data_IF_735672687323
#
_entry.id   IF_735672687323
#
_cell.length_a   1.000
_cell.length_b   1.000
_cell.length_c   1.000
_cell.angle_alpha   90.00
_cell.angle_beta   90.00
_cell.angle_gamma   90.00
#
_symmetry.space_group_name_H-M   'P 1'
#
loop_
_entity.id
_entity.type
_entity.pdbx_description
1 polymer ?
#
# COMPACT_ATOMS: atom_id res chain seq x y z
N UNK A 1 -18.45 16.06 -14.98
CA UNK A 1 -18.02 17.73 -15.56
C UNK A 1 -19.10 18.70 -14.28
N UNK A 2 -18.28 19.08 -13.69
CA UNK A 2 -18.48 20.05 -12.33
C UNK A 2 -19.39 20.78 -12.85
N UNK A 3 -20.96 20.83 -12.04
CA UNK A 3 -21.93 21.26 -12.07
C UNK A 3 -21.83 22.75 -12.39
N UNK A 4 -20.82 23.07 -11.55
CA UNK A 4 -20.70 25.04 -10.93
C UNK A 4 -19.64 25.58 -12.74
N UNK A 5 -19.26 24.46 -13.51
CA UNK A 5 -18.49 25.22 -14.76
C UNK A 5 -19.73 25.11 -15.66
N UNK A 6 -20.61 24.15 -15.75
CA UNK A 6 -21.67 24.27 -16.34
C UNK A 6 -22.37 25.61 -16.34
N UNK A 7 -22.59 25.93 -15.15
CA UNK A 7 -24.00 27.15 -14.74
C UNK A 7 -23.06 28.60 -15.46
N UNK A 8 -21.59 28.65 -14.99
CA UNK A 8 -20.99 30.10 -15.78
C UNK A 8 -21.22 29.74 -16.97
N UNK A 9 -21.24 28.87 -18.08
CA UNK A 9 -20.66 28.69 -19.08
C UNK A 9 -22.53 29.04 -19.59
N UNK A 10 -22.97 28.72 -18.95
CA UNK A 10 -24.83 29.11 -19.21
C UNK A 10 -24.83 30.71 -19.35
N UNK A 11 -24.08 30.96 -18.06
CA UNK A 11 -24.37 32.85 -18.21
C UNK A 11 -23.76 33.62 -18.68
N UNK A 12 -22.45 33.05 -19.23
CA UNK A 12 -21.76 33.67 -20.58
C UNK A 12 -22.50 33.50 -21.67
N UNK A 13 -23.03 31.96 -22.14
CA UNK A 13 -24.32 32.14 -23.23
C UNK A 13 -25.30 32.57 -23.23
N UNK A 14 -25.92 32.93 -22.26
CA UNK A 14 -27.06 34.03 -21.79
C UNK A 14 -26.97 35.88 -21.96
N UNK A 15 -25.73 35.92 -21.79
CA UNK A 15 -24.75 36.65 -21.93
C UNK A 15 -24.78 37.99 -21.15
N UNK A 16 -25.58 37.37 -19.83
CA UNK A 16 -25.25 38.04 -18.23
C UNK A 16 -23.95 38.02 -17.82
N UNK A 17 -23.09 37.44 -18.18
CA UNK A 17 -21.47 37.42 -18.10
C UNK A 17 -20.62 37.67 -19.04
N UNK A 18 -19.45 38.67 -19.33
CA UNK A 18 -18.24 38.20 -20.42
C UNK A 18 -17.44 37.26 -20.23
N UNK A 19 -16.54 37.00 -21.04
CA UNK A 19 -16.19 36.24 -21.10
C UNK A 19 -14.91 36.59 -20.19
N UNK A 20 -14.16 37.78 -20.07
CA UNK A 20 -13.12 38.46 -19.53
C UNK A 20 -13.35 38.20 -17.40
N UNK A 21 -15.10 38.39 -17.68
CA UNK A 21 -15.23 38.06 -15.88
C UNK A 21 -15.48 36.76 -15.83
N UNK A 22 -16.04 35.81 -16.55
CA UNK A 22 -15.64 34.53 -16.81
C UNK A 22 -14.17 33.43 -16.32
N UNK A 23 -13.42 33.98 -17.00
CA UNK A 23 -11.95 33.71 -17.10
C UNK A 23 -11.75 33.53 -15.18
N UNK A 24 -11.52 34.12 -14.63
CA UNK A 24 -11.36 34.14 -13.01
C UNK A 24 -11.72 32.85 -12.56
N UNK A 25 -13.36 33.11 -12.84
CA UNK A 25 -14.21 32.16 -12.44
C UNK A 25 -14.10 30.86 -11.91
N UNK A 26 -13.62 30.12 -13.92
CA UNK A 26 -13.27 29.10 -14.38
C UNK A 26 -12.05 28.47 -13.48
N UNK A 27 -10.82 29.32 -13.83
CA UNK A 27 -9.69 29.20 -12.72
C UNK A 27 -9.61 28.81 -11.81
N UNK A 28 -10.73 29.58 -10.89
CA UNK A 28 -10.74 29.34 -8.94
C UNK A 28 -11.53 28.22 -8.76
N UNK A 29 -12.27 27.25 -10.36
CA UNK A 29 -12.93 26.05 -9.83
C UNK A 29 -11.85 24.97 -10.16
N UNK A 30 -10.62 24.92 -10.91
CA UNK A 30 -9.72 24.26 -11.26
C UNK A 30 -9.03 24.21 -10.22
N UNK A 31 -8.39 24.90 -9.68
CA UNK A 31 -7.91 25.41 -7.95
C UNK A 31 -8.19 24.61 -7.21
N UNK A 32 -9.43 24.12 -7.08
CA UNK A 32 -10.18 24.03 -5.86
C UNK A 32 -10.45 22.22 -6.22
N UNK A 33 -9.94 22.12 -7.21
CA UNK A 33 -9.66 20.68 -7.65
C UNK A 33 -8.35 20.02 -6.82
N UNK A 34 -8.85 18.35 -5.90
CA UNK A 34 -7.65 18.69 -5.27
C UNK A 34 -6.40 18.15 -6.35
N UNK A 35 -5.25 18.51 -6.25
CA UNK A 35 -4.17 18.51 -6.96
C UNK A 35 -3.97 16.59 -6.97
N UNK A 36 -3.94 16.08 -8.32
CA UNK A 36 -4.08 14.88 -8.98
C UNK A 36 -2.83 14.28 -8.03
N UNK A 37 -3.25 13.60 -6.63
CA UNK A 37 -2.28 12.64 -6.07
C UNK A 37 -1.43 11.92 -6.88
N UNK A 38 0.07 12.02 -6.59
CA UNK A 38 0.95 11.72 -7.62
C UNK A 38 0.35 10.36 -7.99
N UNK A 39 0.13 10.19 -8.92
CA UNK A 39 -0.11 8.87 -9.30
C UNK A 39 1.09 8.07 -9.05
N UNK A 40 1.00 7.60 -7.60
CA UNK A 40 2.06 5.93 -7.65
C UNK A 40 2.49 5.64 -8.56
N UNK A 41 3.53 5.54 -9.41
CA UNK A 41 3.35 4.51 -11.13
C UNK A 41 2.72 3.40 -10.33
N UNK A 42 2.00 2.77 -11.28
CA UNK A 42 1.73 1.44 -10.86
C UNK A 42 2.98 0.52 -11.31
N UNK A 43 3.79 -0.19 -10.20
CA UNK A 43 4.78 -0.82 -10.09
C UNK A 43 4.52 -2.21 -10.75
N UNK A 44 5.21 -2.38 -12.55
CA UNK A 44 5.04 -2.91 -13.14
C UNK A 44 5.07 -4.53 -12.71
N UNK A 45 6.09 -4.78 -11.45
CA UNK A 45 6.20 -5.93 -10.70
C UNK A 45 4.77 -6.03 -9.86
N UNK A 46 4.15 -7.18 -9.59
CA UNK A 46 3.74 -7.96 -8.88
C UNK A 46 4.11 -7.74 -7.64
N UNK A 47 3.30 -7.14 -7.11
CA UNK A 47 3.56 -6.33 -5.39
C UNK A 47 4.37 -7.22 -4.67
N UNK A 48 5.31 -7.21 -4.61
CA UNK A 48 5.90 -8.81 -3.43
C UNK A 48 4.98 -8.71 -2.40
N UNK A 49 5.24 -9.94 -1.78
CA UNK A 49 4.32 -10.28 -0.69
C UNK A 49 5.06 -11.29 0.39
N UNK A 50 5.17 -10.80 1.60
CA UNK A 50 5.41 -11.71 2.55
C UNK A 50 4.42 -12.25 3.17
N UNK A 51 4.61 -14.00 3.25
CA UNK A 51 3.31 -14.24 3.53
C UNK A 51 4.68 -15.06 5.42
N UNK A 52 3.29 -14.42 6.30
CA UNK A 52 3.63 -15.08 7.86
C UNK A 52 2.37 -16.17 8.24
N UNK A 53 3.24 -17.39 8.76
CA UNK A 53 2.23 -18.48 8.96
C UNK A 53 2.88 -18.83 10.60
N UNK A 54 1.86 -18.65 11.83
CA UNK A 54 1.78 -18.98 12.57
C UNK A 54 1.61 -20.71 13.26
N UNK A 55 1.96 -21.50 13.79
CA UNK A 55 1.19 -22.38 14.46
C UNK A 55 1.48 -22.95 15.74
N UNK A 56 0.61 -22.64 16.51
CA UNK A 56 0.70 -23.17 18.13
C UNK A 56 -0.10 -24.86 17.85
N UNK A 57 0.40 -25.60 18.71
CA UNK A 57 0.04 -27.02 18.80
C UNK A 57 -0.60 -27.74 17.46
N UNK A 58 0.05 -27.71 16.58
CA UNK A 58 0.26 -28.03 15.30
C UNK A 58 -1.04 -27.40 14.73
N UNK A 59 -1.58 -26.33 14.85
CA UNK A 59 -2.65 -25.52 14.34
C UNK A 59 -2.35 -24.61 13.81
N UNK A 60 -2.22 -24.04 13.02
CA UNK A 60 -1.92 -22.66 12.41
C UNK A 60 -3.34 -21.56 13.00
N UNK A 61 -2.71 -20.43 13.70
CA UNK A 61 -3.42 -19.90 14.64
C UNK A 61 -3.14 -18.15 13.69
N UNK A 62 -1.78 -18.20 13.03
CA UNK A 62 -2.27 -16.38 12.03
C UNK A 62 -1.22 -17.32 10.85
N UNK A 63 -2.06 -16.71 9.67
CA UNK A 63 -1.77 -16.99 8.39
C UNK A 63 -2.09 -15.65 7.57
N UNK A 64 -0.75 -14.76 7.35
CA UNK A 64 -1.48 -13.79 7.14
C UNK A 64 -0.41 -12.99 5.36
N UNK A 65 -0.87 -12.61 4.63
CA UNK A 65 0.13 -11.87 3.67
C UNK A 65 0.17 -10.60 3.43
N UNK A 66 1.51 -10.17 3.78
CA UNK A 66 1.58 -8.26 4.15
C UNK A 66 2.75 -7.97 2.87
N UNK A 67 2.66 -6.78 2.53
CA UNK A 67 3.29 -6.28 1.69
C UNK A 67 4.75 -5.95 2.11
N UNK A 68 5.69 -6.58 1.00
CA UNK A 68 7.15 -6.36 1.53
C UNK A 68 7.65 -5.36 2.64
N UNK A 69 7.19 -3.90 1.87
CA UNK A 69 7.61 -2.96 2.33
C UNK A 69 7.01 -3.07 4.51
N UNK A 70 5.99 -3.36 4.25
CA UNK A 70 5.26 -3.43 5.81
C UNK A 70 6.27 -5.02 6.46
N UNK A 71 6.45 -6.08 5.48
CA UNK A 71 7.11 -7.25 6.22
C UNK A 71 8.29 -6.88 6.76
N UNK A 72 9.26 -6.27 6.04
CA UNK A 72 10.96 -5.16 6.55
C UNK A 72 10.25 -4.79 7.97
N UNK A 73 9.69 -4.21 8.16
CA UNK A 73 9.20 -2.93 9.10
C UNK A 73 8.56 -4.00 10.28
N UNK A 74 7.76 -4.86 10.06
CA UNK A 74 7.01 -5.61 10.83
C UNK A 74 7.59 -7.22 11.83
N UNK A 75 8.76 -7.36 10.74
CA UNK A 75 9.43 -8.61 10.91
C UNK A 75 9.56 -9.26 12.43
N UNK A 76 9.94 -8.02 13.29
CA UNK A 76 10.59 -7.44 14.95
C UNK A 76 8.93 -8.10 15.55
N UNK A 77 8.28 -7.96 15.55
CA UNK A 77 7.04 -7.83 15.84
C UNK A 77 6.30 -9.29 15.68
N UNK A 78 7.07 -10.35 15.58
CA UNK A 78 6.54 -11.90 14.76
C UNK A 78 6.65 -12.88 16.20
N UNK A 79 5.34 -13.43 17.05
CA UNK A 79 5.82 -14.43 18.20
C UNK A 79 6.97 -15.02 17.81
N UNK A 80 7.12 -15.83 18.99
CA UNK A 80 8.01 -16.85 19.02
C UNK A 80 9.60 -16.68 18.36
N UNK A 81 9.91 -15.57 17.49
CA UNK A 81 10.96 -15.14 16.49
C UNK A 81 11.65 -14.38 17.81
N UNK A 82 13.18 -14.76 17.90
CA UNK A 82 14.15 -14.07 18.49
C UNK A 82 15.17 -13.07 17.63
N UNK A 83 15.75 -12.51 18.41
CA UNK A 83 16.19 -10.82 17.76
C UNK A 83 16.88 -11.21 16.26
N UNK A 84 18.05 -12.35 16.21
CA UNK A 84 18.71 -12.90 15.62
C UNK A 84 18.70 -13.17 14.39
N UNK A 85 17.14 -13.83 14.09
CA UNK A 85 16.08 -14.47 13.27
C UNK A 85 15.74 -13.46 12.71
N UNK A 86 15.05 -12.89 13.67
CA UNK A 86 14.71 -11.17 12.55
C UNK A 86 15.25 -10.78 12.02
N UNK A 87 16.44 -10.48 12.43
CA UNK A 87 17.25 -9.26 11.55
C UNK A 87 17.76 -10.20 10.23
N UNK A 88 17.49 -11.56 10.21
CA UNK A 88 18.29 -12.63 8.93
C UNK A 88 17.24 -12.34 7.97
N UNK A 89 15.63 -12.70 8.97
CA UNK A 89 14.67 -12.89 7.97
C UNK A 89 14.28 -10.77 7.25
N UNK A 90 14.99 -9.77 8.27
CA UNK A 90 14.92 -8.93 7.52
C UNK A 90 15.86 -8.44 6.70
N UNK A 91 17.07 -9.33 6.57
CA UNK A 91 18.16 -9.10 5.48
C UNK A 91 18.23 -10.08 4.38
N UNK A 92 17.38 -10.80 4.24
CA UNK A 92 16.68 -12.07 3.42
C UNK A 92 15.84 -11.14 2.58
N UNK A 93 14.68 -10.68 3.73
CA UNK A 93 13.72 -9.84 2.20
C UNK A 93 14.34 -8.58 2.22
N UNK A 94 15.18 -7.43 2.37
CA UNK A 94 16.04 -6.78 1.61
C UNK A 94 16.11 -7.04 0.34
N UNK A 95 17.41 -8.42 0.39
CA UNK A 95 17.40 -8.91 -0.38
C UNK A 95 16.63 -9.13 -1.91
N UNK A 96 15.15 -9.53 -1.46
CA UNK A 96 14.32 -9.51 -2.24
C UNK A 96 14.32 -11.16 -3.34
N UNK A 97 14.90 -12.20 -2.56
CA UNK A 97 15.00 -13.40 -3.22
C UNK A 97 13.36 -14.20 -2.82
N UNK A 98 12.86 -14.50 -3.93
CA UNK A 98 11.61 -14.94 -3.65
C UNK A 98 12.26 -16.59 -2.71
N UNK A 99 10.80 -16.89 -2.09
CA UNK A 99 11.32 -18.15 -1.20
C UNK A 99 11.15 -18.48 0.10
N UNK A 100 10.67 -19.33 0.71
CA UNK A 100 11.28 -19.99 2.26
C UNK A 100 12.44 -19.18 2.62
N UNK A 101 12.50 -17.85 3.48
CA UNK A 101 13.27 -17.35 4.34
C UNK A 101 13.81 -18.29 5.76
N UNK A 102 12.40 -18.85 6.12
CA UNK A 102 12.56 -18.43 7.65
C UNK A 102 12.00 -20.39 8.05
N UNK A 103 11.67 -21.15 8.35
CA UNK A 103 10.90 -22.19 9.13
C UNK A 103 11.74 -22.70 10.49
N UNK A 104 10.69 -22.02 11.61
CA UNK A 104 11.13 -22.77 13.01
C UNK A 104 9.89 -23.44 13.17
N UNK A 105 9.87 -24.64 13.75
CA UNK A 105 9.16 -25.45 14.64
C UNK A 105 10.16 -25.79 15.47
N UNK A 106 9.17 -26.50 17.23
CA UNK A 106 9.28 -26.59 18.24
C UNK A 106 9.27 -28.24 18.31
N UNK A 107 9.15 -28.82 19.15
CA UNK A 107 8.66 -30.31 19.38
C UNK A 107 7.44 -30.21 19.61
N UNK A 108 6.77 -29.65 20.40
CA UNK A 108 5.26 -29.10 20.53
C UNK A 108 4.38 -29.01 19.63
N UNK A 109 4.85 -28.56 18.59
CA UNK A 109 4.43 -28.25 17.14
C UNK A 109 3.87 -27.14 16.96
N UNK A 110 4.25 -25.96 17.79
CA UNK A 110 4.58 -24.55 17.57
C UNK A 110 5.63 -24.02 16.40
N UNK A 111 5.19 -22.96 16.03
CA UNK A 111 6.38 -22.87 15.20
C UNK A 111 5.92 -21.39 14.07
N UNK A 112 7.11 -20.72 13.09
CA UNK A 112 6.80 -19.88 12.62
C UNK A 112 7.29 -20.22 11.07
N UNK A 113 6.72 -19.83 10.04
CA UNK A 113 7.24 -19.79 8.64
C UNK A 113 6.91 -18.27 7.90
N UNK A 114 8.15 -18.11 7.50
CA UNK A 114 8.26 -16.84 6.58
C UNK A 114 8.45 -17.55 5.05
N UNK A 115 7.75 -16.83 3.74
CA UNK A 115 8.17 -16.64 2.61
C UNK A 115 7.77 -15.58 2.22
N UNK A 116 8.71 -15.16 1.66
CA UNK A 116 8.66 -14.30 0.05
C UNK A 116 7.96 -14.74 -1.28
N UNK A 117 7.23 -14.27 -1.54
CA UNK A 117 5.86 -14.28 -2.73
C UNK A 117 6.33 -13.28 -3.78
#
# INVERSE_FOLDING_TARGET
MSDALESILRLVAAGRLTAEEAAPLIAALDERKPPARPATKPASEPARQVRVEVTERGRSVVNLRVPLALGQAAVSYVPGLNADDAARVRDALARGISGPILEVRDEDGDGVRIVLE
#
